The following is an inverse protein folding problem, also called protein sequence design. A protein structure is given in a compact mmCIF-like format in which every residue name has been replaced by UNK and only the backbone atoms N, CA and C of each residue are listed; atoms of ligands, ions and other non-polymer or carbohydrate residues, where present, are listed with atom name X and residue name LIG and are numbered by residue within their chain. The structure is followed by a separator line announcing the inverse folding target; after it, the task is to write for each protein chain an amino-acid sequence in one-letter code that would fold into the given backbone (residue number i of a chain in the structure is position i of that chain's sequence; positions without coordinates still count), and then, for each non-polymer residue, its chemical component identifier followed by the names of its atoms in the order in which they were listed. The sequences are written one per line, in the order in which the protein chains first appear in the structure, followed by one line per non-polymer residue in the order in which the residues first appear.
data_IF_953165878218
#
_entry.id   IF_953165878218
#
_cell.length_a   1.000
_cell.length_b   1.000
_cell.length_c   1.000
_cell.angle_alpha   90.00
_cell.angle_beta   90.00
_cell.angle_gamma   90.00
#
_symmetry.space_group_name_H-M   'P 1'
#
loop_
_entity.id
_entity.type
_entity.pdbx_description
1 polymer ?
#
# COMPACT_ATOMS: atom_id res chain seq x y z
N UNK A 1 16.59 1.58 16.84
CA UNK A 1 15.50 0.45 16.43
C UNK A 1 14.62 0.22 15.35
N UNK A 2 15.35 0.59 14.53
CA UNK A 2 15.07 0.02 13.24
C UNK A 2 14.56 -1.26 13.08
N UNK A 3 15.18 -1.85 13.26
CA UNK A 3 15.41 -3.21 13.04
C UNK A 3 13.89 -4.05 13.32
N UNK A 4 13.35 -3.46 14.20
CA UNK A 4 11.98 -3.51 14.96
C UNK A 4 10.63 -3.39 14.10
N UNK A 5 10.94 -2.00 13.26
CA UNK A 5 9.94 -1.67 12.73
C UNK A 5 9.79 -2.41 11.37
N UNK A 6 8.41 -2.68 10.82
CA UNK A 6 7.78 -3.25 9.41
C UNK A 6 7.53 -2.09 8.58
N UNK A 7 7.72 -1.85 7.67
CA UNK A 7 7.45 -0.93 6.71
C UNK A 7 5.88 -1.94 6.25
N UNK A 8 4.96 -0.61 5.79
CA UNK A 8 3.67 -1.08 5.29
C UNK A 8 3.31 -2.88 4.73
N UNK A 9 4.39 -2.62 3.59
CA UNK A 9 4.54 -3.65 2.49
C UNK A 9 4.42 -4.71 3.61
N UNK A 10 5.41 -5.24 3.77
CA UNK A 10 5.46 -6.20 5.09
C UNK A 10 5.13 -6.22 5.87
N UNK A 11 3.93 -5.56 7.06
CA UNK A 11 3.71 -5.59 7.78
C UNK A 11 1.97 -5.87 7.34
N UNK A 12 1.44 -5.57 6.15
CA UNK A 12 0.46 -6.20 5.16
C UNK A 12 0.33 -7.35 4.80
N UNK A 13 1.65 -7.61 4.56
CA UNK A 13 1.63 -9.10 4.19
C UNK A 13 1.19 -9.86 4.79
N UNK A 14 2.39 -9.96 5.90
CA UNK A 14 2.63 -10.50 6.92
C UNK A 14 0.80 -10.89 8.18
N UNK A 15 0.19 -9.78 7.99
CA UNK A 15 -1.31 -9.33 8.11
C UNK A 15 -2.16 -10.42 7.61
N UNK A 16 -1.89 -10.65 5.93
CA UNK A 16 -2.34 -11.69 5.25
C UNK A 16 -2.05 -13.26 4.77
N UNK A 17 -1.03 -13.22 5.78
CA UNK A 17 -0.83 -14.47 6.19
C UNK A 17 -0.03 -15.28 4.79
N UNK A 18 0.60 -14.29 4.11
CA UNK A 18 1.81 -14.87 3.24
C UNK A 18 2.90 -14.65 3.33
N UNK A 19 3.77 -15.45 2.99
CA UNK A 19 5.43 -15.35 3.08
C UNK A 19 5.55 -14.91 1.83
N UNK A 20 7.18 -14.30 1.78
CA UNK A 20 7.48 -13.39 0.68
C UNK A 20 7.32 -14.33 -0.59
N UNK A 21 7.72 -15.38 -0.52
CA UNK A 21 7.54 -16.67 -1.94
C UNK A 21 6.50 -16.47 -2.23
N UNK A 22 5.74 -16.70 -1.57
CA UNK A 22 3.93 -16.81 -1.81
C UNK A 22 3.32 -15.46 -2.66
N UNK A 23 4.32 -14.78 -1.69
CA UNK A 23 3.71 -12.70 -2.46
C UNK A 23 4.19 -12.85 -4.00
N UNK A 24 5.41 -13.24 -3.69
CA UNK A 24 5.88 -12.83 -4.85
C UNK A 24 5.32 -13.57 -6.24
N UNK A 25 5.23 -14.82 -6.37
CA UNK A 25 4.76 -15.69 -7.09
C UNK A 25 2.93 -14.80 -7.50
N UNK A 26 2.59 -14.39 -6.38
CA UNK A 26 0.65 -14.53 -6.76
C UNK A 26 0.63 -12.75 -7.42
N UNK A 27 1.89 -11.94 -6.92
CA UNK A 27 2.13 -11.00 -7.59
C UNK A 27 3.07 -10.78 -9.05
N UNK A 28 2.96 -12.39 -9.56
CA UNK A 28 3.94 -12.50 -11.02
C UNK A 28 5.37 -11.38 -10.38
N UNK A 29 5.86 -10.97 -9.67
CA UNK A 29 7.37 -10.60 -9.24
C UNK A 29 8.39 -11.30 -8.78
N UNK A 30 9.67 -10.94 -9.00
CA UNK A 30 10.31 -11.99 -7.94
C UNK A 30 10.31 -11.52 -6.79
N UNK A 31 10.73 -12.77 -5.93
CA UNK A 31 10.80 -12.13 -4.32
C UNK A 31 12.21 -11.67 -4.07
N UNK A 32 13.29 -11.06 -4.58
CA UNK A 32 13.53 -10.29 -4.82
C UNK A 32 13.63 -8.44 -4.67
N UNK A 33 12.34 -8.50 -5.65
CA UNK A 33 11.47 -7.54 -5.39
C UNK A 33 10.78 -7.26 -4.28
N UNK A 34 9.78 -8.22 -4.10
CA UNK A 34 9.25 -8.38 -2.30
C UNK A 34 9.99 -7.62 -1.26
N UNK A 35 11.33 -8.41 -1.29
CA UNK A 35 12.55 -7.87 -0.48
C UNK A 35 12.74 -6.50 -1.09
N UNK A 36 12.96 -5.50 -1.90
CA UNK A 36 13.57 -5.07 -1.71
C UNK A 36 12.05 -3.72 -1.53
N UNK A 37 11.02 -4.08 -1.85
CA UNK A 37 10.37 -3.09 -1.25
C UNK A 37 10.02 -2.91 0.15
N UNK A 38 10.21 -4.45 0.41
CA UNK A 38 10.00 -3.95 2.31
C UNK A 38 11.18 -3.52 3.19
N UNK A 39 12.50 -3.71 2.29
CA UNK A 39 13.52 -3.27 3.39
C UNK A 39 13.22 -1.66 3.05
N UNK A 40 12.69 -1.04 2.09
CA UNK A 40 12.51 0.06 1.44
C UNK A 40 13.98 0.78 0.34
N UNK A 41 14.60 -0.34 0.09
CA UNK A 41 15.53 -0.34 -1.13
C UNK A 41 14.69 0.24 -2.21
N UNK A 42 14.02 -0.57 -2.79
CA UNK A 42 12.98 0.57 -4.06
C UNK A 42 11.34 0.60 -3.46
N UNK A 43 10.44 1.47 -4.32
CA UNK A 43 9.43 1.81 -4.07
C UNK A 43 8.49 0.94 -4.94
N UNK A 44 7.37 0.06 -4.31
CA UNK A 44 6.96 -0.20 -5.49
C UNK A 44 5.83 1.03 -6.01
N UNK A 45 5.97 0.01 -7.62
CA UNK A 45 4.85 1.00 -8.84
C UNK A 45 3.29 0.99 -8.27
N UNK A 46 2.58 2.19 -8.43
CA UNK A 46 1.21 1.81 -8.29
C UNK A 46 0.49 0.43 -8.71
N UNK A 47 1.06 0.05 -9.99
CA UNK A 47 0.19 -1.13 -10.63
C UNK A 47 0.48 -2.31 -9.41
N UNK A 48 1.95 -2.36 -8.97
CA UNK A 48 2.39 -3.63 -7.81
C UNK A 48 1.36 -3.14 -6.70
N UNK A 49 1.34 -1.81 -5.99
CA UNK A 49 0.57 -1.79 -5.08
C UNK A 49 -0.88 -1.80 -4.88
N UNK A 50 -1.43 -1.87 -6.19
CA UNK A 50 -2.93 -2.27 -6.16
C UNK A 50 -3.04 -3.64 -6.41
N UNK A 51 -2.35 -4.37 -6.77
CA UNK A 51 -2.06 -5.63 -6.86
C UNK A 51 -1.98 -6.10 -5.54
N UNK A 52 -1.07 -5.62 -4.88
CA UNK A 52 -0.72 -6.30 -3.25
C UNK A 52 -1.98 -5.95 -2.44
N UNK A 53 -2.92 -4.73 -2.83
CA UNK A 53 -3.94 -4.47 -2.00
C UNK A 53 -5.06 -5.52 -2.69
N UNK A 54 -5.01 -5.99 -3.52
CA UNK A 54 -6.03 -7.05 -3.61
C UNK A 54 -5.88 -8.07 -2.85
N UNK A 55 -4.82 -8.86 -3.34
CA UNK A 55 -4.06 -10.04 -2.81
C UNK A 55 -4.22 -9.70 -1.30
N UNK A 56 -3.67 -9.10 -0.70
CA UNK A 56 -3.76 -8.56 0.91
C UNK A 56 -4.71 -8.29 1.80
N UNK A 57 -5.96 -8.02 0.81
CA UNK A 57 -7.22 -7.85 1.18
C UNK A 57 -7.08 -6.19 2.18
N UNK A 58 -6.25 -5.31 1.58
CA UNK A 58 -6.08 -4.45 2.33
C UNK A 58 -6.17 -2.88 1.48
N UNK A 59 -7.67 -2.18 1.65
CA UNK A 59 -7.41 -0.88 0.85
C UNK A 59 -6.71 -0.16 1.96
N UNK A 60 -6.32 -0.21 3.13
CA UNK A 60 -5.31 1.02 3.74
C UNK A 60 -4.36 0.93 3.29
N UNK A 61 -3.54 0.10 2.74
CA UNK A 61 -2.10 -0.05 2.17
C UNK A 61 -2.02 0.90 0.55
N UNK A 62 -2.79 1.18 0.14
CA UNK A 62 -3.08 2.20 -0.61
C UNK A 62 -3.40 3.48 -0.30
N UNK A 63 -3.78 3.40 0.55
CA UNK A 63 -3.78 5.09 1.22
C UNK A 63 -2.59 5.20 1.78
N UNK A 64 -1.70 4.30 2.74
CA UNK A 64 -0.52 3.99 3.09
C UNK A 64 0.50 4.70 2.60
N UNK A 65 0.18 3.64 1.19
CA UNK A 65 1.01 3.97 0.29
C UNK A 65 1.38 5.89 -0.43
N UNK A 66 0.06 6.24 -0.99
CA UNK A 66 0.02 6.98 -1.01
C UNK A 66 0.38 8.42 -0.27
N UNK A 67 0.31 8.03 1.15
CA UNK A 67 0.69 9.19 2.33
C UNK A 67 1.86 8.94 1.95
N UNK A 68 2.80 8.03 1.88
CA UNK A 68 3.84 7.89 2.13
C UNK A 68 4.98 8.27 1.55
N UNK A 69 4.47 8.23 -0.09
CA UNK A 69 5.58 8.77 -1.21
C UNK A 69 4.91 9.86 -1.98
N UNK A 70 4.21 10.63 -0.95
CA UNK A 70 3.62 11.95 -1.69
C UNK A 70 5.07 13.41 -1.88
N UNK A 71 6.36 12.87 -1.98
CA UNK A 71 7.38 14.07 -1.93
C UNK A 71 7.01 14.60 -3.38
N UNK A 72 7.06 14.04 -4.38
CA UNK A 72 6.41 14.56 -5.75
C UNK A 72 5.60 15.98 -5.49
N UNK A 73 4.25 14.98 -4.68
CA UNK A 73 2.89 15.99 -4.44
C UNK A 73 3.13 16.65 -3.70
N UNK A 74 4.26 16.82 -2.98
CA UNK A 74 4.66 18.06 -2.16
C UNK A 74 5.16 19.52 -2.81
N UNK A 75 6.27 19.00 -3.76
CA UNK A 75 6.88 20.25 -4.22
C UNK A 75 5.79 20.42 -5.49
N UNK A 76 4.83 19.66 -6.19
CA UNK A 76 4.36 20.36 -7.33
C UNK A 76 2.95 20.47 -7.04
N UNK A 77 2.05 19.71 -5.92
CA UNK A 77 0.93 20.69 -5.54
C UNK A 77 0.95 21.44 -4.68
N UNK A 78 0.05 22.23 -4.34
CA UNK A 78 -0.30 23.13 -2.97
C UNK A 78 -0.58 22.42 -1.77
N UNK A 79 -0.05 22.67 -0.76
CA UNK A 79 -0.51 21.58 0.34
C UNK A 79 -1.99 21.52 0.05
N UNK A 80 -3.07 22.63 -0.04
CA UNK A 80 -4.73 22.39 0.46
C UNK A 80 -4.63 21.25 -0.81
N UNK A 81 -4.38 21.42 -2.18
CA UNK A 81 -4.76 20.21 -3.04
C UNK A 81 -4.35 18.82 -2.55
N UNK A 82 -3.19 18.74 -2.10
CA UNK A 82 -2.39 17.50 -1.21
C UNK A 82 -3.89 17.23 -0.29
N UNK A 83 -4.14 17.84 0.44
CA UNK A 83 -5.22 17.58 1.16
C UNK A 83 -6.49 17.00 0.91
N UNK A 84 -7.17 17.62 0.17
CA UNK A 84 -7.78 17.16 -1.23
C UNK A 84 -7.83 16.01 -1.73
N UNK A 85 -7.08 15.28 -2.41
CA UNK A 85 -6.36 14.25 -2.42
C UNK A 85 -6.28 12.88 -1.61
N UNK A 86 -5.82 13.36 -0.68
CA UNK A 86 -5.86 12.32 0.68
C UNK A 86 -7.35 12.03 1.00
N UNK A 87 -8.00 13.54 0.99
CA UNK A 87 -9.38 13.44 1.45
C UNK A 87 -10.27 12.31 0.73
N UNK A 88 -10.23 12.35 -0.76
CA UNK A 88 -10.74 11.71 -2.13
C UNK A 88 -10.19 10.29 -1.89
N UNK A 89 -9.03 10.28 -1.40
CA UNK A 89 -8.37 8.48 -1.03
C UNK A 89 -9.30 7.90 -0.15
N UNK A 90 -9.10 8.44 1.00
CA UNK A 90 -10.21 7.86 2.52
C UNK A 90 -11.79 8.17 2.21
N UNK A 91 -12.94 8.77 1.38
CA UNK A 91 -13.62 8.82 0.92
C UNK A 91 -13.72 7.38 0.28
N UNK A 92 -13.18 7.20 -0.67
CA UNK A 92 -13.23 5.73 -1.51
C UNK A 92 -12.80 4.69 -0.80
N UNK A 93 -12.00 4.48 -0.01
CA UNK A 93 -11.62 3.79 0.85
C UNK A 93 -12.85 2.91 1.88
N UNK A 94 -13.29 4.29 2.49
CA UNK A 94 -14.69 4.55 3.54
C UNK A 94 -16.04 3.57 2.57
N UNK A 95 -16.04 4.55 1.26
CA UNK A 95 -17.02 3.73 0.48
C UNK A 95 -16.98 2.41 0.76
N UNK A 96 -15.91 2.25 0.02
CA UNK A 96 -15.71 0.69 -0.45
C UNK A 96 -15.55 -0.50 1.27
N UNK A 97 -15.62 -0.04 2.05
CA UNK A 97 -15.71 -0.71 3.63
C UNK A 97 -16.80 -0.40 3.96
N UNK A 98 -18.17 0.37 3.41
CA UNK A 98 -19.10 0.35 3.87
C UNK A 98 -20.22 -0.38 2.78
N UNK A 99 -19.38 -0.54 1.30
CA UNK A 99 -20.41 -1.39 0.66
C UNK A 99 -19.98 -2.90 0.70
N UNK A 100 -18.93 -3.09 1.30
CA UNK A 100 -18.46 -4.78 2.02
C UNK A 100 -19.34 -4.89 2.90
N UNK A 101 -19.46 -3.80 3.84
CA UNK A 101 -19.80 -4.30 4.67
C UNK A 101 -21.47 -4.37 4.91
N UNK A 102 -21.91 -3.79 4.12
CA UNK A 102 -23.95 -3.71 3.70
C UNK A 102 -23.98 -4.77 3.15
N UNK A 103 -23.35 -6.07 2.23
CA UNK A 103 -23.43 -6.29 1.31
C UNK A 103 -23.39 -8.07 1.88
N UNK A 104 -23.05 -7.93 3.30
CA UNK A 104 -23.31 -9.36 3.91
C UNK A 104 -24.17 -10.24 4.27
#
# INVERSE_FOLDING_TARGET
MYGQYENIYKTTRRKAGYTQEAAAERLGISVESVRAYETGQRIPPNHIVDLMSILYHSQQLVYLHLQENNVLIEHVIPELEQRSLMAVAMRIYNRINRFSQTHR
#
